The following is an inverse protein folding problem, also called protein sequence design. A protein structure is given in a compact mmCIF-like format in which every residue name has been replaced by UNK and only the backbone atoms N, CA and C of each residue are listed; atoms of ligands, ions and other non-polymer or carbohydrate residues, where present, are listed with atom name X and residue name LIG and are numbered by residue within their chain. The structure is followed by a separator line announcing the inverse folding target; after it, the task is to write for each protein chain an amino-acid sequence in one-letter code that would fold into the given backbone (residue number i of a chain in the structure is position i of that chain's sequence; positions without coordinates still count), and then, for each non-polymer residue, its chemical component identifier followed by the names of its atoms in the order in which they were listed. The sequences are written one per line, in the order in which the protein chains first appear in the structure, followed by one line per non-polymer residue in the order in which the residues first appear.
data_IF_577365270391
#
_entry.id   IF_577365270391
#
_cell.length_a   1.000
_cell.length_b   1.000
_cell.length_c   1.000
_cell.angle_alpha   90.00
_cell.angle_beta   90.00
_cell.angle_gamma   90.00
#
_symmetry.space_group_name_H-M   'P 1'
#
loop_
_entity.id
_entity.type
_entity.pdbx_description
1 polymer ?
#
# COMPACT_ATOMS: atom_id res chain seq x y z
N UNK A 1 -4.38 14.24 0.43
CA UNK A 1 -3.68 14.28 1.39
C UNK A 1 -2.65 12.57 0.80
N UNK A 2 -1.24 13.28 0.88
CA UNK A 2 -0.06 12.38 0.94
C UNK A 2 0.95 12.24 1.92
N UNK A 3 1.41 11.20 1.78
CA UNK A 3 2.32 11.32 2.69
C UNK A 3 2.63 9.97 3.61
N UNK A 4 3.71 10.30 4.67
CA UNK A 4 4.38 8.72 5.30
C UNK A 4 3.44 8.90 6.74
N UNK A 5 3.06 8.17 7.09
CA UNK A 5 2.31 7.93 8.40
C UNK A 5 3.34 7.11 9.44
N UNK A 6 4.07 7.50 10.24
CA UNK A 6 5.35 6.94 10.72
C UNK A 6 4.23 6.12 12.53
N UNK A 7 4.93 4.95 12.67
CA UNK A 7 4.96 4.20 13.71
C UNK A 7 6.48 3.90 14.41
N UNK A 8 5.98 3.14 15.18
CA UNK A 8 7.22 2.15 16.02
C UNK A 8 7.70 0.85 15.48
N UNK A 9 6.62 0.37 14.41
CA UNK A 9 7.35 -0.80 13.96
C UNK A 9 6.65 -0.62 12.37
N UNK A 10 6.11 0.08 12.19
CA UNK A 10 5.91 -0.19 10.03
C UNK A 10 5.68 1.80 10.20
N UNK A 11 5.94 2.18 9.05
CA UNK A 11 5.74 3.30 8.59
C UNK A 11 4.78 3.01 7.33
N UNK A 12 3.76 3.70 6.90
CA UNK A 12 2.59 3.18 6.16
C UNK A 12 2.37 4.91 5.03
N UNK A 13 2.78 4.55 3.78
CA UNK A 13 2.83 5.18 2.84
C UNK A 13 0.99 5.63 2.42
N UNK A 14 1.09 6.79 1.90
CA UNK A 14 -0.04 7.07 1.13
C UNK A 14 0.04 7.67 -0.18
N UNK A 15 -0.16 7.39 -1.47
CA UNK A 15 -0.19 8.56 -2.86
C UNK A 15 -1.41 8.73 -3.27
N UNK A 16 -1.75 9.79 -2.96
CA UNK A 16 -3.33 10.41 -3.68
C UNK A 16 -3.53 10.30 -5.20
N UNK A 17 -2.39 10.78 -5.70
CA UNK A 17 -1.81 10.84 -7.44
C UNK A 17 -2.27 9.44 -7.94
N UNK A 18 -1.48 7.99 -7.00
CA UNK A 18 -1.55 7.27 -7.54
C UNK A 18 -3.17 6.11 -6.94
N UNK A 19 -3.58 6.42 -5.87
CA UNK A 19 -5.16 6.14 -5.28
C UNK A 19 -6.04 5.64 -6.87
N UNK A 20 -6.40 4.24 -7.21
CA UNK A 20 -7.52 4.17 -7.91
C UNK A 20 -8.66 3.67 -7.12
N UNK A 21 -8.87 4.12 -5.80
CA UNK A 21 -9.96 4.18 -4.96
C UNK A 21 -10.62 2.40 -5.16
N UNK A 22 -9.32 1.65 -5.20
CA UNK A 22 -9.91 0.04 -5.26
C UNK A 22 -10.71 -0.11 -4.02
N UNK A 23 -10.63 0.32 -2.90
CA UNK A 23 -11.25 0.00 -1.37
C UNK A 23 -10.37 -1.31 -0.78
N UNK A 24 -9.14 -1.58 -1.34
CA UNK A 24 -9.00 -2.72 -0.62
C UNK A 24 -8.08 -2.12 0.72
N UNK A 25 -7.54 -1.48 0.94
CA UNK A 25 -7.11 -1.07 2.27
C UNK A 25 -8.25 -0.31 3.46
N UNK A 26 -9.18 0.35 3.19
CA UNK A 26 -10.68 0.41 4.09
C UNK A 26 -11.26 -0.47 4.15
N UNK A 27 -11.06 -1.83 2.96
CA UNK A 27 -12.07 -3.08 3.58
C UNK A 27 -11.29 -4.43 4.15
N UNK A 28 -10.14 -3.79 4.22
CA UNK A 28 -8.63 -5.12 4.15
C UNK A 28 -8.93 -4.84 5.85
N UNK A 29 -8.74 -3.37 6.79
CA UNK A 29 -8.69 -2.89 7.96
C UNK A 29 -9.44 -1.43 8.36
N UNK A 30 -10.59 -1.17 8.73
CA UNK A 30 -11.25 -0.01 8.60
C UNK A 30 -10.64 0.60 10.08
N UNK A 31 -10.27 0.03 10.99
CA UNK A 31 -9.47 0.48 12.27
C UNK A 31 -7.93 1.00 11.96
N UNK A 32 -7.29 0.13 11.44
CA UNK A 32 -6.24 0.89 10.32
C UNK A 32 -6.61 1.78 9.08
N UNK A 33 -7.23 1.81 8.41
CA UNK A 33 -7.59 2.85 7.07
C UNK A 33 -9.16 3.27 7.32
N UNK A 34 -8.91 4.45 7.97
CA UNK A 34 -10.53 4.97 8.67
C UNK A 34 -10.89 5.66 7.70
N UNK A 35 -12.10 4.95 6.36
CA UNK A 35 -12.55 5.84 6.10
C UNK A 35 -13.32 7.34 6.38
N UNK A 36 -13.40 8.42 5.60
CA UNK A 36 -14.24 9.72 5.94
C UNK A 36 -13.25 10.51 7.44
N UNK A 37 -12.30 9.66 7.83
CA UNK A 37 -11.94 10.30 9.18
C UNK A 37 -11.64 11.95 8.50
N UNK A 38 -11.98 13.22 9.97
CA UNK A 38 -11.82 14.52 9.53
C UNK A 38 -10.18 15.01 9.46
N UNK A 39 -9.15 14.23 9.77
CA UNK A 39 -7.96 14.20 9.69
C UNK A 39 -6.64 12.77 9.65
N UNK A 40 -5.88 12.69 10.06
CA UNK A 40 -5.02 11.43 10.14
C UNK A 40 -6.05 10.19 9.96
N UNK A 41 -6.01 9.43 8.96
CA UNK A 41 -6.76 8.20 8.52
C UNK A 41 -6.19 6.79 8.41
N UNK A 42 -4.66 6.81 8.80
CA UNK A 42 -4.15 5.98 8.94
C UNK A 42 -3.39 5.81 10.39
N UNK A 43 -3.66 4.66 10.63
CA UNK A 43 -3.46 3.82 11.87
C UNK A 43 -2.83 2.35 11.88
N UNK A 44 -1.13 2.43 11.78
CA UNK A 44 -0.04 1.65 11.61
C UNK A 44 -0.67 0.91 13.02
N UNK A 45 -0.78 1.36 13.94
CA UNK A 45 -0.40 0.79 15.62
C UNK A 45 -1.96 0.23 15.87
N UNK A 46 -2.78 -0.13 14.97
CA UNK A 46 -4.22 -0.62 14.93
C UNK A 46 -4.01 -2.28 14.46
N UNK A 47 -3.17 -2.80 13.81
CA UNK A 47 -2.93 -4.17 13.19
C UNK A 47 -1.37 -4.63 13.51
N UNK A 48 -1.21 -5.60 13.53
CA UNK A 48 0.32 -6.35 13.66
C UNK A 48 0.60 -5.63 12.10
N UNK A 49 2.37 -5.96 12.02
CA UNK A 49 2.85 -5.42 10.82
C UNK A 49 2.50 -6.44 9.84
N UNK A 50 2.16 -7.46 9.74
CA UNK A 50 2.09 -8.60 8.86
C UNK A 50 0.70 -7.87 8.15
N UNK A 51 -0.02 -8.09 9.01
CA UNK A 51 -1.77 -7.65 8.32
C UNK A 51 -1.65 -6.16 7.45
N UNK A 52 -0.96 -5.52 8.03
CA UNK A 52 -0.60 -4.53 7.42
C UNK A 52 0.33 -4.48 6.34
N UNK A 53 1.37 -5.06 6.07
CA UNK A 53 2.00 -5.57 4.52
C UNK A 53 0.50 -6.01 3.91
N UNK A 54 -0.25 -7.43 4.00
CA UNK A 54 -0.79 -7.54 3.24
C UNK A 54 -1.81 -7.29 3.18
N UNK A 55 -2.24 -5.87 3.24
CA UNK A 55 -2.97 -4.76 2.95
C UNK A 55 -2.45 -3.99 2.04
N UNK A 56 -1.35 -3.67 2.46
CA UNK A 56 -0.52 -2.45 1.34
C UNK A 56 -0.36 -3.19 0.27
N UNK A 57 0.41 -4.46 0.44
CA UNK A 57 0.19 -5.49 -0.57
C UNK A 57 -0.90 -6.06 -1.59
N UNK A 58 -1.95 -5.71 -1.62
CA UNK A 58 -3.24 -5.88 -1.60
C UNK A 58 -3.31 -4.66 -2.84
N UNK A 59 -2.86 -3.25 -2.84
CA UNK A 59 -3.46 -2.38 -3.31
C UNK A 59 -2.96 -2.51 -4.59
N UNK A 60 -3.65 -2.61 -5.62
CA UNK A 60 -3.49 -3.19 -7.06
C UNK A 60 -2.94 -1.60 -8.09
N UNK A 61 -2.36 -0.78 -7.52
CA UNK A 61 -1.90 0.73 -7.86
C UNK A 61 -0.68 1.34 -7.50
N UNK A 62 -0.05 0.09 -5.72
CA UNK A 62 0.95 0.87 -5.46
C UNK A 62 0.77 1.75 -4.62
N UNK A 63 -0.13 2.59 -4.40
CA UNK A 63 -0.78 4.30 -3.71
C UNK A 63 -0.55 3.61 -1.91
N UNK A 64 -0.73 2.47 -1.47
CA UNK A 64 -0.15 2.03 -0.37
C UNK A 64 1.14 1.55 -0.13
N UNK A 65 2.14 2.14 -0.02
CA UNK A 65 3.21 1.45 0.60
C UNK A 65 3.50 1.44 2.45
N UNK A 66 4.95 0.79 2.53
CA UNK A 66 5.06 0.30 3.67
C UNK A 66 6.78 0.42 4.17
N UNK A 67 7.39 0.60 5.26
CA UNK A 67 9.11 0.65 5.64
C UNK A 67 8.63 -0.54 6.80
N UNK A 68 9.29 -1.05 6.82
CA UNK A 68 9.34 -2.18 8.37
C UNK A 68 10.55 -1.72 8.78
N UNK A 69 10.33 -1.83 10.62
CA UNK A 69 11.10 -1.45 11.63
C UNK A 69 11.54 -1.95 12.47
N UNK A 70 10.80 -3.53 12.27
CA UNK A 70 10.66 -4.49 13.22
C UNK A 70 11.62 -5.72 12.30
N UNK A 71 12.70 -5.29 11.17
CA UNK A 71 13.72 -6.09 11.14
C UNK A 71 12.95 -7.12 9.55
N UNK A 72 11.80 -7.17 9.31
CA UNK A 72 10.91 -7.97 8.54
C UNK A 72 11.14 -7.80 6.90
N UNK A 73 10.94 -7.87 5.85
CA UNK A 73 11.46 -8.42 4.51
C UNK A 73 10.27 -6.78 4.03
N UNK A 74 11.26 -5.66 3.62
CA UNK A 74 10.90 -4.72 2.77
C UNK A 74 9.58 -5.06 1.76
N UNK A 75 8.99 -3.41 1.40
CA UNK A 75 7.90 -4.43 0.14
C UNK A 75 9.55 -4.10 -0.97
N UNK A 76 9.12 -5.83 -1.81
CA UNK A 76 10.18 -5.73 -2.87
C UNK A 76 9.53 -6.29 -4.28
N UNK A 77 10.24 -6.26 -5.33
CA UNK A 77 9.42 -6.93 -6.87
C UNK A 77 9.75 -8.00 -6.49
N UNK A 78 8.53 -8.84 -7.41
CA UNK A 78 8.72 -10.79 -7.33
C UNK A 78 9.71 -11.22 -8.04
N UNK A 79 10.41 -11.92 -7.69
CA UNK A 79 11.03 -12.94 -8.88
C UNK A 79 10.85 -13.42 -10.28
N UNK A 80 9.47 -13.56 -10.03
CA UNK A 80 8.60 -13.39 -11.35
C UNK A 80 7.64 -12.18 -11.60
N UNK A 81 7.50 -11.33 -12.34
CA UNK A 81 6.69 -10.29 -12.81
C UNK A 81 5.39 -10.73 -13.29
N UNK A 82 4.34 -9.93 -12.58
CA UNK A 82 3.19 -10.55 -13.28
C UNK A 82 2.21 -9.10 -13.59
N UNK A 83 1.00 -9.71 -13.98
CA UNK A 83 0.42 -8.49 -14.59
C UNK A 83 -1.26 -9.01 -14.36
N UNK A 84 -2.33 -8.47 -13.68
CA UNK A 84 -3.75 -9.24 -13.60
C UNK A 84 -4.45 -8.07 -14.19
N UNK A 85 -5.17 -8.57 -15.10
CA UNK A 85 -6.29 -7.57 -15.27
C UNK A 85 -7.66 -8.18 -14.29
N UNK A 86 -8.07 -6.54 -13.77
CA UNK A 86 -9.15 -6.35 -12.71
C UNK A 86 -10.35 -6.60 -13.96
N UNK A 87 -11.59 -6.65 -13.21
CA UNK A 87 -13.08 -6.44 -13.86
C UNK A 87 -13.14 -4.87 -14.55
N UNK A 88 -13.20 -5.08 -16.08
CA UNK A 88 -13.10 -3.60 -16.80
C UNK A 88 -11.63 -2.93 -16.53
N UNK A 89 -10.70 -3.61 -15.98
CA UNK A 89 -9.21 -2.40 -15.94
C UNK A 89 -9.32 -2.12 -14.12
N UNK A 90 -8.34 -1.64 -13.34
CA UNK A 90 -6.82 -1.31 -14.27
C UNK A 90 -6.12 -3.00 -13.89
N UNK A 91 -5.35 -2.71 -14.99
CA UNK A 91 -3.66 -3.78 -14.98
C UNK A 91 -3.23 -3.44 -13.77
N UNK A 92 -3.45 -4.63 -12.97
CA UNK A 92 -2.34 -4.78 -11.57
C UNK A 92 -1.22 -5.63 -11.87
N UNK A 93 -0.17 -4.50 -11.84
CA UNK A 93 1.09 -5.19 -12.18
C UNK A 93 2.04 -5.55 -10.88
N UNK A 94 2.50 -6.45 -10.60
CA UNK A 94 3.58 -6.48 -9.90
C UNK A 94 4.84 -7.22 -10.23
N UNK A 95 5.49 -6.02 -10.01
CA UNK A 95 7.01 -5.76 -10.83
C UNK A 95 7.65 -4.65 -10.43
N UNK A 96 9.11 -4.95 -11.03
CA UNK A 96 9.62 -3.40 -10.88
C UNK A 96 9.87 -2.56 -12.24
N UNK A 97 9.19 -1.65 -11.62
CA UNK A 97 8.24 -0.47 -12.49
C UNK A 97 9.24 0.87 -12.13
N UNK A 98 9.41 1.06 -13.01
CA UNK A 98 9.89 2.74 -13.63
C UNK A 98 9.35 3.70 -14.44
N UNK A 99 8.79 4.61 -13.92
CA UNK A 99 7.81 5.54 -14.52
C UNK A 99 8.49 7.01 -14.50
N UNK A 100 8.77 8.04 -15.12
CA UNK A 100 9.94 8.88 -15.17
C UNK A 100 10.65 9.20 -14.59
N UNK A 101 11.48 7.93 -13.96
CA UNK A 101 12.29 8.09 -13.21
C UNK A 101 12.27 7.24 -11.65
N UNK A 102 10.98 7.19 -11.30
CA UNK A 102 10.63 7.02 -10.34
C UNK A 102 10.42 5.21 -9.76
N UNK A 103 10.96 4.49 -8.94
CA UNK A 103 10.79 3.06 -9.10
C UNK A 103 9.89 2.38 -7.81
N UNK A 104 8.90 1.67 -8.53
CA UNK A 104 7.82 1.06 -7.90
C UNK A 104 7.73 -0.27 -8.10
N UNK A 105 7.04 -1.05 -7.33
CA UNK A 105 6.65 -2.17 -7.29
C UNK A 105 5.30 -2.32 -7.34
N UNK A 106 4.64 -1.86 -7.61
CA UNK A 106 3.12 -2.15 -7.88
C UNK A 106 2.19 -0.92 -8.76
#
# INVERSE_FOLDING_TARGET
MAGMVESDKIDVGFSGKRCIHSRNCVLGDPHVFVPNAPGQWIHPEAASVEKIVAIAESCPSGAITYVRKDGGPQEQSPVVNTVRLRENGPLAVHAEIVLDGETSYR
#
